data_IF_231545159471
#
_entry.id   IF_231545159471
#
_cell.length_a   1.000
_cell.length_b   1.000
_cell.length_c   1.000
_cell.angle_alpha   90.00
_cell.angle_beta   90.00
_cell.angle_gamma   90.00
#
_symmetry.space_group_name_H-M   'P 1'
#
loop_
_entity.id
_entity.type
_entity.pdbx_description
1 polymer ?
#
# COMPACT_ATOMS: atom_id res chain seq x y z
N UNK A 1 -35.71 6.74 -3.82
CA UNK A 1 -35.48 6.12 -4.20
C UNK A 1 -35.34 5.57 -4.88
N UNK A 2 -35.73 5.56 -4.75
CA UNK A 2 -35.59 4.69 -4.96
C UNK A 2 -35.64 4.40 -4.88
N UNK A 3 -35.21 3.93 -5.23
CA UNK A 3 -34.84 3.24 -5.60
C UNK A 3 -34.73 3.33 -5.59
N UNK A 4 -35.04 2.14 -5.36
CA UNK A 4 -34.56 1.68 -5.79
C UNK A 4 -34.52 1.13 -6.00
N UNK A 5 -34.95 1.19 -5.86
CA UNK A 5 -35.00 0.55 -5.93
C UNK A 5 -34.63 0.05 -6.22
N UNK A 6 -34.52 0.27 -6.01
CA UNK A 6 -34.28 -0.08 -6.85
C UNK A 6 -33.62 -0.51 -7.01
N UNK A 7 -33.59 -0.56 -6.70
CA UNK A 7 -32.57 -1.26 -6.50
C UNK A 7 -31.96 -1.68 -6.44
N UNK A 8 -31.94 -2.06 -7.01
CA UNK A 8 -31.91 -2.76 -6.24
C UNK A 8 -31.49 -3.43 -6.10
N UNK A 9 -32.08 -3.79 -6.20
CA UNK A 9 -31.89 -4.94 -6.33
C UNK A 9 -31.32 -5.48 -7.23
N UNK A 10 -30.79 -6.02 -7.71
CA UNK A 10 -29.90 -6.91 -8.62
C UNK A 10 -28.93 -6.98 -8.27
N UNK A 11 -28.93 -6.50 -7.67
CA UNK A 11 -27.57 -5.49 -7.23
C UNK A 11 -26.46 -6.56 -6.14
N UNK A 12 -27.70 -7.82 -5.91
CA UNK A 12 -27.31 -8.17 -4.85
C UNK A 12 -26.06 -9.24 -5.41
N UNK A 13 -26.51 -9.99 -6.27
CA UNK A 13 -25.78 -11.15 -6.92
C UNK A 13 -24.10 -10.44 -7.50
N UNK A 14 -24.11 -8.97 -7.98
CA UNK A 14 -22.67 -7.99 -8.29
C UNK A 14 -21.97 -8.07 -7.15
N UNK A 15 -22.68 -7.58 -6.00
CA UNK A 15 -21.75 -7.36 -4.97
C UNK A 15 -20.95 -8.74 -4.76
N UNK A 16 -21.68 -9.67 -4.35
CA UNK A 16 -21.07 -11.29 -4.22
C UNK A 16 -19.31 -10.95 -5.35
N UNK A 17 -19.66 -10.53 -6.79
CA UNK A 17 -18.73 -10.90 -7.85
C UNK A 17 -17.78 -9.71 -7.23
N UNK A 18 -18.24 -8.53 -6.96
CA UNK A 18 -17.56 -7.43 -6.53
C UNK A 18 -16.69 -7.57 -5.33
N UNK A 19 -17.12 -8.48 -4.14
CA UNK A 19 -16.16 -8.74 -3.27
C UNK A 19 -15.00 -9.50 -3.86
N UNK A 20 -14.98 -10.55 -5.03
CA UNK A 20 -14.13 -11.13 -4.36
C UNK A 20 -13.05 -10.38 -5.86
N UNK A 21 -13.67 -9.71 -6.56
CA UNK A 21 -12.65 -8.55 -7.48
C UNK A 21 -12.23 -7.37 -5.84
N UNK A 22 -12.89 -6.98 -5.32
CA UNK A 22 -12.29 -6.35 -4.53
C UNK A 22 -11.35 -6.66 -3.98
N UNK A 23 -10.65 -7.69 -3.30
CA UNK A 23 -10.00 -8.59 -2.63
C UNK A 23 -8.05 -8.25 -3.76
N UNK A 24 -8.76 -8.19 -4.88
CA UNK A 24 -7.28 -7.93 -5.88
C UNK A 24 -7.22 -6.41 -6.49
N UNK A 25 -7.90 -5.75 -5.25
CA UNK A 25 -7.95 -3.85 -5.77
C UNK A 25 -6.74 -3.68 -4.80
N UNK A 26 -5.55 -3.06 -5.38
CA UNK A 26 -4.84 -2.10 -4.56
C UNK A 26 -5.79 -1.10 -3.43
N UNK A 27 -5.59 -0.74 -2.16
CA UNK A 27 -5.65 0.27 -1.66
C UNK A 27 -5.45 1.80 -2.15
N UNK A 28 -6.82 2.12 -1.93
CA UNK A 28 -6.69 3.83 -2.21
C UNK A 28 -6.07 4.56 -1.71
N UNK A 29 -5.28 5.59 -2.56
CA UNK A 29 -4.13 6.50 -2.24
C UNK A 29 -4.77 6.76 -1.02
N UNK A 30 -5.86 7.67 -0.44
CA UNK A 30 -6.71 8.28 0.22
C UNK A 30 -6.63 7.55 1.51
N UNK A 31 -7.07 6.77 1.20
CA UNK A 31 -6.71 5.65 2.76
C UNK A 31 -4.98 5.31 3.04
N UNK A 32 -4.51 5.28 2.56
CA UNK A 32 -3.03 5.40 2.72
C UNK A 32 -2.86 6.19 3.32
N UNK A 33 -3.09 7.86 2.66
CA UNK A 33 -2.84 8.69 3.40
C UNK A 33 -3.51 9.01 4.48
N UNK A 34 -4.62 9.01 5.23
CA UNK A 34 -5.23 8.83 6.18
C UNK A 34 -4.98 7.85 7.39
N UNK A 35 -4.00 6.52 6.63
CA UNK A 35 -3.27 5.85 7.76
C UNK A 35 -1.82 6.60 8.13
N UNK A 36 -1.19 6.99 7.10
CA UNK A 36 -0.24 7.56 7.09
C UNK A 36 1.06 6.05 7.91
N UNK A 37 2.52 6.41 7.36
CA UNK A 37 3.36 5.95 7.75
C UNK A 37 3.62 5.79 9.41
N UNK A 38 3.36 4.70 10.04
CA UNK A 38 3.61 4.89 11.63
C UNK A 38 5.02 4.24 12.29
N UNK A 39 5.87 3.59 11.51
CA UNK A 39 6.94 3.41 11.76
C UNK A 39 8.12 3.34 10.47
N UNK A 40 9.90 3.25 11.03
CA UNK A 40 10.68 3.34 10.11
C UNK A 40 11.32 2.37 10.59
N UNK A 41 12.27 1.95 9.60
CA UNK A 41 13.64 0.90 9.83
C UNK A 41 14.24 1.04 9.04
N UNK A 42 15.99 1.40 9.03
CA UNK A 42 16.97 0.81 8.60
C UNK A 42 17.25 0.14 8.25
N UNK A 43 17.05 0.38 6.45
CA UNK A 43 17.79 -0.23 5.38
C UNK A 43 18.95 -0.74 4.73
N UNK A 44 20.14 0.16 4.98
CA UNK A 44 20.90 0.24 4.59
C UNK A 44 21.34 1.92 4.89
N UNK A 45 22.99 2.09 4.75
CA UNK A 45 23.80 2.74 5.50
C UNK A 45 22.62 4.14 5.41
N UNK A 46 22.69 5.12 6.82
CA UNK A 46 21.88 5.94 6.42
C UNK A 46 21.16 6.16 5.75
N UNK A 47 19.57 4.99 5.39
CA UNK A 47 18.84 4.88 4.20
C UNK A 47 17.47 3.65 5.15
N UNK A 48 16.61 4.44 4.77
CA UNK A 48 15.25 3.82 6.04
C UNK A 48 14.26 3.52 4.99
N UNK A 49 13.16 2.45 5.32
CA UNK A 49 12.40 2.04 5.20
C UNK A 49 11.14 3.18 5.85
N UNK A 50 9.64 3.71 5.33
CA UNK A 50 9.14 3.73 6.62
C UNK A 50 7.77 2.97 6.10
N UNK A 51 7.06 2.58 7.03
CA UNK A 51 5.83 1.87 6.63
C UNK A 51 4.93 1.04 7.63
N UNK A 52 3.55 0.93 6.96
CA UNK A 52 2.96 0.65 8.16
C UNK A 52 2.16 -0.81 7.87
N UNK A 53 1.59 -1.39 8.54
CA UNK A 53 1.18 -2.52 8.74
C UNK A 53 -0.63 -2.60 9.06
N UNK A 54 -1.40 -2.47 8.02
CA UNK A 54 -2.58 -2.56 8.75
C UNK A 54 -4.27 -2.74 8.04
N UNK A 55 -5.16 -2.49 7.92
CA UNK A 55 -6.43 -2.82 7.04
C UNK A 55 -6.99 -2.43 6.21
N UNK A 56 -6.70 -2.88 4.96
CA UNK A 56 -6.93 -1.65 4.08
C UNK A 56 -8.29 -2.98 2.67
N UNK A 57 -9.39 -2.28 2.46
CA UNK A 57 -10.01 -3.13 1.14
C UNK A 57 -10.39 -4.79 2.16
N UNK A 58 -10.77 -4.96 3.47
CA UNK A 58 -11.20 -5.48 4.76
C UNK A 58 -10.02 -6.84 4.30
N UNK A 59 -8.84 -6.74 3.91
CA UNK A 59 -7.41 -7.23 3.98
C UNK A 59 -6.15 -6.86 5.15
N UNK A 60 -5.46 -7.53 5.35
CA UNK A 60 -4.17 -7.26 5.90
C UNK A 60 -3.24 -6.84 4.87
N UNK A 61 -2.57 -5.50 4.89
CA UNK A 61 -1.59 -4.87 4.21
C UNK A 61 -0.34 -4.24 4.81
N UNK A 62 0.69 -4.44 4.20
CA UNK A 62 1.90 -3.71 4.47
C UNK A 62 2.30 -2.98 3.28
N UNK A 63 2.33 -1.73 4.02
CA UNK A 63 2.65 -0.65 2.83
C UNK A 63 3.79 0.18 3.26
N UNK A 64 4.76 0.48 2.47
CA UNK A 64 6.57 1.34 2.99
C UNK A 64 6.22 2.02 1.60
N UNK A 65 7.04 2.76 1.66
CA UNK A 65 7.90 3.63 0.88
C UNK A 65 9.58 4.19 1.67
N UNK A 66 10.52 3.78 0.36
CA UNK A 66 11.91 3.66 0.46
C UNK A 66 12.53 3.75 -0.41
N UNK A 67 13.89 3.32 -0.52
CA UNK A 67 14.83 4.02 0.32
C UNK A 67 14.86 5.55 0.75
N UNK A 68 14.30 5.76 1.92
CA UNK A 68 15.19 7.08 2.37
C UNK A 68 15.93 7.80 2.90
N UNK A 69 16.91 8.77 2.90
CA UNK A 69 17.98 9.24 3.39
C UNK A 69 17.88 9.97 4.56
N UNK A 70 18.26 9.64 5.50
CA UNK A 70 17.52 9.99 7.17
C UNK A 70 18.93 9.39 8.07
N UNK A 71 19.16 10.55 9.18
CA UNK A 71 20.22 10.34 10.07
C UNK A 71 19.36 9.61 11.08
N UNK A 72 18.14 9.24 11.24
CA UNK A 72 17.54 9.20 12.31
C UNK A 72 16.18 8.29 11.93
N UNK A 73 15.62 7.20 12.28
CA UNK A 73 14.14 6.86 12.39
C UNK A 73 13.05 7.81 12.04
N UNK A 74 13.30 9.02 13.18
CA UNK A 74 12.06 10.08 13.56
C UNK A 74 12.42 10.76 12.48
N UNK A 75 13.32 11.09 11.36
CA UNK A 75 13.62 11.79 10.38
C UNK A 75 13.05 10.75 9.06
N UNK A 76 13.41 10.14 9.22
CA UNK A 76 13.02 8.78 8.22
C UNK A 76 11.21 8.76 8.39
N UNK A 77 10.46 8.75 9.42
CA UNK A 77 9.38 8.76 9.37
C UNK A 77 8.62 9.98 8.89
N UNK A 78 9.18 11.34 9.12
CA UNK A 78 8.94 12.61 8.58
C UNK A 78 8.75 12.08 7.09
N UNK A 79 10.09 12.04 6.44
CA UNK A 79 10.14 12.08 5.05
C UNK A 79 9.32 10.80 4.89
N UNK A 80 9.02 10.11 4.69
CA UNK A 80 8.07 9.47 4.22
C UNK A 80 6.82 9.66 4.32
N UNK A 81 6.67 10.19 5.63
CA UNK A 81 5.00 10.90 5.46
C UNK A 81 4.83 12.18 4.72
N UNK A 82 5.95 12.67 4.32
CA UNK A 82 5.55 14.34 3.34
C UNK A 82 5.39 13.75 2.08
N UNK A 83 6.24 12.41 1.68
CA UNK A 83 5.92 11.34 0.40
C UNK A 83 4.75 11.14 -0.01
N UNK A 84 4.39 10.37 0.94
CA UNK A 84 3.07 9.95 0.80
C UNK A 84 1.94 11.08 0.59
N UNK A 85 2.10 12.17 1.53
CA UNK A 85 1.32 13.02 1.33
C UNK A 85 1.23 13.70 -0.02
N UNK A 86 2.58 13.75 -0.59
CA UNK A 86 2.10 14.30 -2.37
C UNK A 86 2.38 13.49 -3.41
N UNK A 87 1.97 12.08 -3.11
CA UNK A 87 1.63 10.99 -4.00
C UNK A 87 0.27 11.51 -4.57
N UNK A 88 0.15 11.07 -5.43
CA UNK A 88 -1.53 11.46 -6.03
C UNK A 88 -1.78 10.40 -7.54
N UNK A 89 -1.25 9.36 -8.02
CA UNK A 89 -1.61 8.01 -8.69
C UNK A 89 -1.64 7.43 -7.85
N UNK A 90 -3.24 6.57 -8.84
CA UNK A 90 -3.43 5.28 -7.65
C UNK A 90 -2.53 4.29 -8.15
N UNK A 91 -2.63 3.09 -7.16
CA UNK A 91 -1.72 1.91 -7.25
C UNK A 91 -1.87 1.10 -8.54
N UNK A 92 -0.99 0.25 -8.54
CA UNK A 92 -0.77 -0.11 -10.00
C UNK A 92 -0.47 -1.63 -9.85
N UNK A 93 -1.76 -2.70 -9.40
CA UNK A 93 -2.21 -4.14 -9.20
C UNK A 93 -0.71 -4.83 -10.00
N UNK A 94 0.53 -5.91 -9.27
CA UNK A 94 1.10 -6.80 -9.78
C UNK A 94 1.13 -7.89 -9.11
N UNK A 95 0.07 -8.93 -9.47
CA UNK A 95 -0.19 -10.21 -9.16
C UNK A 95 0.97 -11.47 -9.11
N UNK A 96 1.14 -11.80 -7.80
CA UNK A 96 2.70 -12.62 -7.93
C UNK A 96 2.13 -13.95 -7.86
N UNK A 97 0.94 -14.25 -6.99
CA UNK A 97 0.76 -15.95 -7.01
C UNK A 97 -1.04 -15.68 -6.61
N UNK A 98 -1.67 -16.79 -6.04
CA UNK A 98 -3.32 -16.74 -5.13
C UNK A 98 -3.37 -15.83 -4.45
N UNK A 99 -2.11 -15.90 -3.53
CA UNK A 99 -2.35 -15.44 -2.08
C UNK A 99 -1.45 -13.72 -1.86
N UNK A 100 -1.16 -13.21 -2.69
CA UNK A 100 0.36 -12.40 -2.90
C UNK A 100 -0.13 -11.57 -3.81
N UNK A 101 -0.17 -9.95 -3.14
CA UNK A 101 -0.81 -8.97 -4.31
C UNK A 101 -0.03 -8.07 -3.62
N UNK A 102 0.96 -7.82 -5.05
CA UNK A 102 1.40 -6.23 -5.25
C UNK A 102 1.36 -5.44 -5.61
N UNK A 103 0.98 -3.83 -5.07
CA UNK A 103 0.54 -2.47 -5.56
C UNK A 103 2.24 -1.74 -5.54
N UNK A 104 1.80 -1.11 -6.94
CA UNK A 104 3.12 -0.05 -6.73
C UNK A 104 2.35 1.18 -6.73
N UNK A 105 2.98 2.05 -6.35
CA UNK A 105 2.36 3.16 -6.66
C UNK A 105 3.83 4.30 -6.70
N UNK A 106 3.30 5.26 -7.30
CA UNK A 106 4.44 6.28 -7.98
C UNK A 106 4.63 7.54 -7.07
N UNK A 107 5.84 7.36 -6.32
CA UNK A 107 6.22 8.59 -5.28
C UNK A 107 6.38 10.18 -5.88
N UNK A 108 6.89 10.31 -7.34
CA UNK A 108 7.45 10.99 -7.94
C UNK A 108 8.69 10.99 -8.34
N UNK A 109 9.32 10.09 -7.50
CA UNK A 109 11.06 9.99 -6.99
C UNK A 109 11.17 8.83 -7.74
N UNK A 110 12.27 8.83 -9.14
CA UNK A 110 12.50 7.44 -9.40
C UNK A 110 13.52 6.58 -8.51
N UNK A 111 14.39 7.35 -7.82
CA UNK A 111 14.89 6.58 -6.89
C UNK A 111 14.36 6.07 -5.73
N UNK A 112 12.88 6.27 -5.21
CA UNK A 112 12.21 5.99 -3.99
C UNK A 112 11.28 5.55 -4.55
N UNK A 113 10.20 4.05 -4.21
CA UNK A 113 10.06 3.04 -4.21
C UNK A 113 8.44 3.43 -3.69
N UNK A 114 7.66 2.93 -3.60
CA UNK A 114 6.22 2.76 -3.04
C UNK A 114 5.38 1.62 -3.18
N UNK A 115 5.24 0.78 -2.43
CA UNK A 115 4.64 -0.80 -2.77
C UNK A 115 3.90 -1.20 -1.77
N UNK A 116 2.27 -1.85 -1.62
CA UNK A 116 1.79 -2.08 -0.55
C UNK A 116 1.27 -3.67 -1.00
N UNK A 117 1.60 -4.47 -0.12
CA UNK A 117 1.63 -6.10 -0.33
C UNK A 117 0.08 -6.79 0.68
N UNK A 118 -0.31 -7.39 0.14
CA UNK A 118 -1.85 -7.84 0.21
C UNK A 118 -0.71 -9.49 0.46
N UNK A 119 -0.60 -10.21 2.04
CA UNK A 119 0.10 -11.29 1.94
C UNK A 119 -0.42 -11.55 3.19
N UNK A 120 -0.79 -12.95 3.31
CA UNK A 120 -0.90 -14.06 4.77
C UNK A 120 -0.17 -13.82 5.59
N UNK A 121 0.69 -13.64 5.42
CA UNK A 121 1.97 -13.66 6.79
C UNK A 121 2.92 -12.30 6.49
N UNK A 122 2.39 -11.05 6.17
CA UNK A 122 3.03 -10.02 6.13
C UNK A 122 3.84 -9.71 7.31
N UNK A 123 5.37 -9.37 7.24
CA UNK A 123 5.72 -8.44 7.92
C UNK A 123 7.13 -7.94 7.18
N UNK A 124 7.72 -6.39 8.22
CA UNK A 124 8.61 -5.57 7.87
C UNK A 124 9.14 -6.43 7.14
N UNK A 125 9.85 -7.56 7.44
CA UNK A 125 11.14 -8.29 6.92
C UNK A 125 10.49 -8.32 5.13
N UNK A 126 9.25 -8.69 5.20
CA UNK A 126 8.53 -8.80 3.79
C UNK A 126 8.10 -7.76 3.02
N UNK A 127 8.66 -6.57 3.63
CA UNK A 127 8.40 -5.55 2.69
C UNK A 127 9.17 -5.28 2.63
N UNK A 128 10.41 -5.06 3.21
CA UNK A 128 11.51 -5.17 2.87
C UNK A 128 12.35 -5.48 1.75
N UNK A 129 12.33 -6.73 1.93
CA UNK A 129 12.74 -7.83 0.82
C UNK A 129 11.68 -7.25 -0.59
N UNK A 130 10.47 -7.09 -0.83
CA UNK A 130 9.84 -6.53 -1.76
C UNK A 130 9.78 -5.12 -1.91
N UNK A 131 10.16 -4.10 -1.22
CA UNK A 131 10.52 -2.86 -1.71
C UNK A 131 12.48 -2.78 -2.17
N UNK A 132 13.23 -3.84 -1.43
CA UNK A 132 14.81 -3.94 -2.47
C UNK A 132 14.82 -4.30 -3.47
N UNK A 133 13.54 -5.43 -3.70
CA UNK A 133 13.13 -6.03 -5.44
C UNK A 133 12.90 -4.58 -5.85
N UNK A 134 12.12 -4.25 -6.11
CA UNK A 134 11.53 -2.61 -6.84
C UNK A 134 12.29 -2.52 -6.80
N UNK A 135 13.31 -2.27 -6.17
CA UNK A 135 14.52 -0.99 -6.61
C UNK A 135 15.58 -1.40 -7.77
N UNK A 136 15.83 -2.75 -7.62
CA UNK A 136 16.72 -2.76 -8.69
C UNK A 136 16.08 -2.71 -10.68
#
# INVERSE_FOLDING_TARGET
>A
MSLGVKFSTFTVALVLAGSAFANNTCPDLSDLQAEGISEAQQIGNNYFMGFTISQFNSATWGFAIGPVKADAEDDALDATNAILNNMATPGFPLELDHDTLICLYDTGNPYIYSVAIRDYAISPMKLKQHLLKAHK
#
